data_IF_485665362484
#
_entry.id   IF_485665362484
#
_cell.length_a   1.000
_cell.length_b   1.000
_cell.length_c   1.000
_cell.angle_alpha   90.00
_cell.angle_beta   90.00
_cell.angle_gamma   90.00
#
_symmetry.space_group_name_H-M   'P 1'
#
loop_
_entity.id
_entity.type
_entity.pdbx_description
1 polymer ?
#
# COMPACT_ATOMS: atom_id res chain seq x y z
N UNK A 1 167.73 -56.85 48.87
CA UNK A 1 166.21 -56.01 49.28
C UNK A 1 165.10 -57.05 48.97
N UNK A 2 164.46 -58.01 49.99
CA UNK A 2 163.42 -58.52 50.19
C UNK A 2 162.16 -57.63 49.85
N UNK A 3 161.27 -58.09 49.16
CA UNK A 3 160.43 -56.98 48.99
C UNK A 3 159.05 -57.81 50.09
N UNK A 4 158.90 -57.65 51.59
CA UNK A 4 157.72 -58.31 52.30
C UNK A 4 156.72 -57.88 51.62
N UNK A 5 155.97 -58.86 51.19
CA UNK A 5 154.49 -58.84 51.23
C UNK A 5 153.63 -58.96 52.44
N UNK A 6 153.08 -57.36 52.63
CA UNK A 6 152.45 -57.23 53.76
C UNK A 6 151.17 -57.95 53.91
N UNK A 7 150.37 -57.98 55.21
CA UNK A 7 149.53 -59.26 55.60
C UNK A 7 148.20 -58.79 55.28
N UNK A 8 147.24 -60.23 54.73
CA UNK A 8 146.20 -60.20 54.87
C UNK A 8 145.51 -59.23 54.92
N UNK A 9 144.62 -58.69 53.56
CA UNK A 9 143.63 -58.21 53.91
C UNK A 9 142.45 -58.98 53.06
N UNK A 10 141.32 -59.35 54.66
CA UNK A 10 139.99 -60.08 54.14
C UNK A 10 139.46 -59.79 53.00
N UNK A 11 139.41 -60.94 51.70
CA UNK A 11 138.97 -60.94 50.49
C UNK A 11 137.22 -60.28 50.97
N UNK A 12 137.36 -59.59 49.88
CA UNK A 12 135.37 -59.09 49.90
C UNK A 12 134.55 -60.05 49.15
N UNK A 13 133.52 -60.14 49.18
CA UNK A 13 132.83 -61.22 49.38
C UNK A 13 132.92 -61.85 47.91
N UNK A 14 132.73 -62.77 47.25
CA UNK A 14 132.58 -63.12 46.41
C UNK A 14 131.30 -62.58 45.04
N UNK A 15 131.89 -62.04 44.50
CA UNK A 15 130.81 -61.66 43.08
C UNK A 15 129.44 -62.46 42.87
N UNK A 16 128.31 -62.20 43.27
CA UNK A 16 127.28 -63.07 42.29
C UNK A 16 127.43 -63.28 41.24
N UNK A 17 127.55 -64.59 40.91
CA UNK A 17 127.28 -64.94 39.44
C UNK A 17 125.92 -64.56 38.70
N UNK A 18 125.83 -63.83 37.76
CA UNK A 18 124.75 -63.22 36.57
C UNK A 18 125.24 -63.86 35.36
N UNK A 19 124.79 -64.48 35.10
CA UNK A 19 124.56 -64.64 33.80
C UNK A 19 124.52 -63.67 32.73
N UNK A 20 125.48 -63.91 31.40
CA UNK A 20 125.47 -62.96 30.55
C UNK A 20 124.29 -63.40 30.13
N UNK A 21 123.13 -62.16 29.64
CA UNK A 21 122.44 -62.23 28.68
C UNK A 21 122.46 -62.72 27.32
N UNK A 22 121.94 -64.18 26.74
CA UNK A 22 122.31 -65.03 25.49
C UNK A 22 120.59 -64.72 24.68
N UNK A 23 121.01 -63.72 23.50
CA UNK A 23 119.59 -63.52 22.82
C UNK A 23 120.13 -62.34 22.29
N UNK A 24 119.20 -61.98 21.34
CA UNK A 24 119.07 -60.89 20.74
C UNK A 24 118.01 -60.03 20.94
N UNK A 25 118.18 -58.86 21.68
CA UNK A 25 116.85 -58.33 21.67
C UNK A 25 116.59 -57.86 20.45
N UNK A 26 115.31 -57.83 20.10
CA UNK A 26 114.57 -57.36 18.52
C UNK A 26 113.25 -56.47 19.02
N UNK A 27 113.29 -54.83 19.11
CA UNK A 27 112.26 -54.52 19.51
C UNK A 27 111.30 -54.69 18.03
N UNK A 28 109.39 -54.72 17.94
CA UNK A 28 108.59 -54.88 16.96
C UNK A 28 107.75 -53.12 17.43
N UNK A 29 107.63 -52.47 16.84
CA UNK A 29 106.53 -51.41 17.30
C UNK A 29 105.56 -51.31 15.45
N UNK A 30 104.65 -50.99 15.83
CA UNK A 30 103.71 -50.42 14.81
C UNK A 30 103.17 -49.01 14.81
N UNK A 31 103.65 -48.27 13.87
CA UNK A 31 102.97 -47.13 13.75
C UNK A 31 102.11 -46.38 13.84
N UNK A 32 101.74 -45.44 14.20
CA UNK A 32 100.36 -45.06 13.63
C UNK A 32 99.72 -44.73 12.39
N UNK A 33 99.13 -45.97 11.12
CA UNK A 33 99.03 -45.75 9.97
C UNK A 33 99.13 -46.89 9.22
N UNK A 34 99.78 -47.35 10.40
CA UNK A 34 101.00 -49.24 9.49
C UNK A 34 99.60 -50.15 9.01
N UNK A 35 98.40 -50.02 10.25
CA UNK A 35 97.55 -51.14 9.51
C UNK A 35 96.46 -50.35 9.20
N UNK A 36 96.03 -49.44 8.67
CA UNK A 36 94.48 -48.31 8.13
C UNK A 36 94.46 -49.33 6.47
N UNK A 37 93.45 -49.28 6.75
CA UNK A 37 92.71 -50.02 5.60
C UNK A 37 91.35 -48.98 5.05
N UNK A 38 91.88 -48.19 4.54
CA UNK A 38 90.85 -47.37 3.49
C UNK A 38 89.17 -47.47 3.61
N UNK A 39 89.36 -49.20 2.58
CA UNK A 39 88.13 -49.97 2.33
C UNK A 39 87.37 -50.30 3.12
N UNK A 40 88.30 -50.66 4.19
CA UNK A 40 87.28 -51.40 5.55
C UNK A 40 86.42 -50.12 6.12
N UNK A 41 87.17 -49.40 6.85
CA UNK A 41 87.03 -48.07 7.71
C UNK A 41 86.30 -47.03 7.33
N UNK A 42 86.33 -46.95 5.67
CA UNK A 42 85.54 -45.86 5.22
C UNK A 42 84.02 -46.51 5.31
N UNK A 43 83.61 -48.03 5.25
CA UNK A 43 82.37 -48.30 4.80
C UNK A 43 81.07 -47.99 5.74
N UNK A 44 81.09 -47.63 7.20
CA UNK A 44 80.43 -47.18 8.16
C UNK A 44 79.88 -45.64 8.10
N UNK A 45 80.87 -44.94 7.58
CA UNK A 45 80.71 -43.63 7.11
C UNK A 45 79.69 -43.04 6.03
N UNK A 46 80.15 -44.57 4.62
CA UNK A 46 79.55 -44.05 3.51
C UNK A 46 78.23 -44.92 3.96
N UNK A 47 78.06 -45.71 4.21
CA UNK A 47 76.89 -46.37 4.96
C UNK A 47 75.60 -45.26 5.53
N UNK A 48 75.83 -44.60 6.41
CA UNK A 48 75.39 -43.53 7.13
C UNK A 48 75.30 -41.95 6.19
N UNK A 49 76.05 -42.00 5.61
CA UNK A 49 75.85 -40.89 4.89
C UNK A 49 74.95 -41.17 4.01
N UNK A 50 74.86 -42.48 2.87
CA UNK A 50 74.10 -42.67 1.76
C UNK A 50 73.17 -43.16 2.33
N UNK A 51 72.46 -43.67 3.58
CA UNK A 51 71.47 -44.36 4.21
C UNK A 51 70.83 -42.56 4.42
N UNK A 52 71.48 -41.85 5.28
CA UNK A 52 70.99 -40.35 6.03
C UNK A 52 70.46 -39.51 4.84
N UNK A 53 71.27 -39.27 4.00
CA UNK A 53 70.53 -38.75 2.34
C UNK A 53 69.43 -39.32 1.99
N UNK A 54 69.38 -40.52 1.30
CA UNK A 54 68.19 -41.07 0.89
C UNK A 54 66.91 -41.16 1.47
N UNK A 55 67.34 -41.55 3.12
CA UNK A 55 66.04 -41.12 4.02
C UNK A 55 65.55 -39.91 4.11
N UNK A 56 66.30 -38.62 4.15
CA UNK A 56 66.09 -37.49 4.10
C UNK A 56 65.30 -36.75 2.59
N UNK A 57 66.00 -37.20 1.62
CA UNK A 57 65.39 -37.14 0.24
C UNK A 57 64.12 -37.73 0.17
N UNK A 58 63.93 -38.93 0.49
CA UNK A 58 62.52 -39.66 0.62
C UNK A 58 61.43 -38.75 1.64
N UNK A 59 61.83 -38.34 2.33
CA UNK A 59 61.06 -37.87 3.58
C UNK A 59 60.31 -36.25 2.68
N UNK A 60 61.24 -35.39 2.41
CA UNK A 60 61.38 -33.88 1.95
C UNK A 60 60.21 -34.30 0.25
N UNK A 61 60.51 -35.44 -0.20
CA UNK A 61 59.57 -35.81 -1.90
C UNK A 61 57.81 -36.22 -1.38
N UNK A 62 58.16 -37.02 -0.12
CA UNK A 62 56.76 -36.89 0.11
C UNK A 62 55.71 -35.54 0.68
N UNK A 63 56.52 -35.27 1.66
CA UNK A 63 56.08 -33.89 2.44
C UNK A 63 55.84 -32.97 1.26
N UNK A 64 56.58 -33.09 -0.49
CA UNK A 64 56.35 -31.87 -1.39
C UNK A 64 55.13 -32.47 -2.14
N UNK A 65 54.99 -34.03 -2.32
CA UNK A 65 53.69 -34.16 -2.90
C UNK A 65 52.16 -34.07 -1.85
N UNK A 66 52.67 -34.35 -0.58
CA UNK A 66 51.43 -34.36 0.43
C UNK A 66 50.74 -32.62 0.50
N UNK A 67 51.96 -31.57 0.12
CA UNK A 67 51.63 -30.31 0.33
C UNK A 67 50.68 -30.13 -0.61
N UNK A 68 51.80 -30.29 -2.06
CA UNK A 68 50.37 -30.03 -3.55
C UNK A 68 49.40 -30.49 -3.52
N UNK A 69 49.03 -31.93 -2.86
CA UNK A 69 47.61 -32.45 -2.76
C UNK A 69 46.96 -31.50 -2.20
N UNK A 70 47.51 -31.14 -1.14
CA UNK A 70 46.69 -30.22 0.03
C UNK A 70 46.19 -29.14 -0.53
N UNK A 71 47.12 -28.45 -1.15
CA UNK A 71 47.12 -27.03 -1.93
C UNK A 71 46.00 -27.47 -3.10
N UNK A 72 46.02 -28.37 -4.15
CA UNK A 72 44.96 -28.65 -4.68
C UNK A 72 43.67 -28.87 -4.42
N UNK A 73 43.76 -29.72 -3.09
CA UNK A 73 42.16 -29.66 -2.67
C UNK A 73 41.75 -28.09 -1.58
N UNK A 74 42.51 -27.31 -1.79
CA UNK A 74 42.41 -25.94 -0.91
C UNK A 74 41.76 -25.02 -2.56
N UNK A 75 42.23 -25.14 -3.34
CA UNK A 75 42.38 -24.14 -4.69
C UNK A 75 41.26 -24.80 -5.03
N UNK A 76 40.70 -25.99 -5.51
CA UNK A 76 39.23 -26.38 -6.07
C UNK A 76 38.15 -26.12 -5.24
N UNK A 77 38.29 -26.44 -3.35
CA UNK A 77 37.16 -25.97 -3.02
C UNK A 77 37.21 -24.57 -2.53
N UNK A 78 38.08 -23.69 -2.28
CA UNK A 78 37.71 -22.08 -2.78
C UNK A 78 36.99 -21.95 -3.95
N UNK A 79 37.60 -21.96 -5.20
CA UNK A 79 36.75 -21.90 -6.53
C UNK A 79 35.51 -22.64 -6.37
N UNK A 80 34.85 -23.33 -6.65
CA UNK A 80 33.51 -23.89 -5.74
C UNK A 80 33.00 -22.94 -4.92
N UNK A 81 33.65 -22.90 -3.75
CA UNK A 81 32.62 -22.00 -2.90
C UNK A 81 32.69 -20.29 -3.00
N UNK A 82 33.60 -19.92 -4.35
CA UNK A 82 33.76 -18.24 -4.58
C UNK A 82 32.70 -18.71 -5.71
N UNK A 83 31.96 -19.52 -6.58
CA UNK A 83 31.33 -20.02 -7.79
C UNK A 83 29.98 -19.63 -7.03
N UNK A 84 29.65 -20.40 -5.83
CA UNK A 84 28.68 -20.52 -4.98
C UNK A 84 28.24 -19.30 -4.34
N UNK A 85 29.65 -18.95 -3.95
CA UNK A 85 28.72 -17.03 -3.30
C UNK A 85 28.26 -16.50 -4.38
N UNK A 86 28.82 -16.45 -5.31
CA UNK A 86 28.39 -15.40 -6.44
C UNK A 86 27.60 -15.39 -7.06
N UNK A 87 26.75 -17.00 -7.22
CA UNK A 87 25.52 -17.84 -7.27
C UNK A 87 24.48 -17.15 -6.50
N UNK A 88 24.79 -17.26 -4.91
CA UNK A 88 23.65 -16.81 -4.05
C UNK A 88 23.35 -15.17 -3.99
N UNK A 89 24.81 -14.81 -4.03
CA UNK A 89 24.47 -12.85 -4.23
C UNK A 89 23.73 -12.18 -5.57
N UNK A 90 23.41 -13.10 -6.50
CA UNK A 90 22.32 -13.13 -7.69
C UNK A 90 21.39 -13.37 -7.82
N UNK A 91 20.91 -14.48 -6.82
CA UNK A 91 19.39 -15.19 -6.55
C UNK A 91 18.89 -13.96 -5.57
N UNK A 92 20.14 -13.43 -4.25
CA UNK A 92 19.37 -12.61 -3.30
C UNK A 92 19.21 -11.42 -3.94
N UNK A 93 20.03 -10.71 -5.18
CA UNK A 93 19.65 -9.20 -5.59
C UNK A 93 18.08 -9.55 -6.57
N UNK A 94 17.93 -10.45 -7.20
CA UNK A 94 17.02 -11.21 -7.98
C UNK A 94 15.59 -11.21 -6.95
N UNK A 95 15.68 -12.40 -6.08
CA UNK A 95 14.74 -11.58 -5.20
C UNK A 95 14.55 -10.66 -4.16
N UNK A 96 14.89 -9.74 -3.92
CA UNK A 96 15.01 -8.29 -3.21
C UNK A 96 13.90 -7.78 -4.28
N UNK A 97 14.54 -7.36 -5.73
CA UNK A 97 13.56 -6.89 -6.67
C UNK A 97 12.45 -7.47 -6.78
N UNK A 98 12.27 -8.73 -6.88
CA UNK A 98 10.56 -9.56 -7.27
C UNK A 98 9.94 -8.75 -5.90
N UNK A 99 10.96 -8.98 -4.39
CA UNK A 99 9.46 -8.53 -3.21
C UNK A 99 9.92 -7.31 -3.30
N UNK A 100 10.40 -6.26 -3.25
CA UNK A 100 10.01 -4.89 -3.65
C UNK A 100 9.02 -4.62 -4.57
N UNK A 101 8.87 -5.62 -5.62
CA UNK A 101 7.86 -5.13 -6.80
C UNK A 101 6.70 -5.46 -6.42
N UNK A 102 6.63 -6.95 -6.01
CA UNK A 102 5.79 -7.56 -4.71
C UNK A 102 4.96 -6.82 -4.17
N UNK A 103 5.89 -6.03 -2.84
CA UNK A 103 4.85 -5.38 -2.57
C UNK A 103 4.51 -3.83 -2.51
N UNK A 104 5.20 -3.55 -4.01
CA UNK A 104 4.29 -2.24 -4.47
C UNK A 104 3.17 -2.38 -4.74
N UNK A 105 2.97 -3.91 -5.65
CA UNK A 105 1.91 -4.24 -6.35
C UNK A 105 0.58 -4.51 -5.08
N UNK A 106 0.84 -5.31 -3.80
CA UNK A 106 0.02 -5.52 -2.72
C UNK A 106 -0.25 -3.78 -2.57
N UNK A 107 0.43 -3.19 -2.47
CA UNK A 107 0.23 -1.70 -1.74
C UNK A 107 -1.12 -0.88 -2.88
N UNK A 108 -0.59 -0.89 -3.95
CA UNK A 108 -1.56 -0.95 -5.15
C UNK A 108 -2.97 -1.47 -5.00
N UNK A 109 -2.78 -2.49 -4.80
CA UNK A 109 -3.88 -3.42 -4.74
C UNK A 109 -4.74 -2.81 -3.74
N UNK A 110 -4.40 -3.08 -2.22
CA UNK A 110 -4.74 -2.23 -1.40
C UNK A 110 -5.52 -1.08 -1.33
N UNK A 111 -5.21 -0.34 -1.82
CA UNK A 111 -5.43 0.82 -1.97
C UNK A 111 -6.42 0.97 -3.00
N UNK A 112 -6.47 0.37 -4.40
CA UNK A 112 -7.78 0.00 -4.83
C UNK A 112 -8.89 -0.49 -4.21
N UNK A 113 -8.89 -1.22 -3.46
CA UNK A 113 -10.03 -2.20 -2.58
C UNK A 113 -10.39 -1.26 -1.43
N UNK A 114 -9.27 -0.33 -0.89
CA UNK A 114 -10.10 0.44 0.04
C UNK A 114 -10.48 1.61 -0.59
N UNK A 115 -10.36 2.11 -1.74
CA UNK A 115 -11.15 3.31 -2.72
C UNK A 115 -12.94 2.40 -3.32
N UNK A 116 -12.20 1.18 -3.61
CA UNK A 116 -13.69 0.53 -3.93
C UNK A 116 -15.06 0.47 -2.75
N UNK A 117 -14.30 -0.01 -1.62
CA UNK A 117 -15.14 0.41 -0.44
C UNK A 117 -16.08 1.59 -0.08
N UNK A 118 -14.87 2.24 -0.56
CA UNK A 118 -15.37 3.59 0.34
C UNK A 118 -16.62 4.24 -0.70
N UNK A 119 -16.47 3.83 -2.74
CA UNK A 119 -17.38 3.99 -3.22
C UNK A 119 -18.63 3.13 -3.33
N UNK A 120 -18.24 1.99 -3.02
CA UNK A 120 -19.53 0.74 -2.54
C UNK A 120 -20.56 1.42 -1.18
N UNK A 121 -20.16 2.23 -0.13
CA UNK A 121 -20.48 2.29 0.93
C UNK A 121 -21.44 4.02 0.45
N UNK A 122 -20.33 4.58 -0.44
CA UNK A 122 -21.52 6.09 -1.01
C UNK A 122 -22.31 5.50 -1.42
N UNK A 123 -22.30 4.75 -2.47
CA UNK A 123 -23.52 4.59 -3.55
C UNK A 123 -24.65 3.77 -1.99
N UNK A 124 -24.24 2.69 -1.61
CA UNK A 124 -24.92 2.13 -0.87
C UNK A 124 -25.60 3.02 0.03
N UNK A 125 -25.28 4.45 0.98
CA UNK A 125 -25.98 5.65 1.35
C UNK A 125 -26.93 6.47 0.59
N UNK A 126 -26.09 6.32 -0.63
CA UNK A 126 -27.08 7.47 -1.27
C UNK A 126 -27.79 6.55 -1.52
N UNK A 127 -27.93 5.63 -2.07
CA UNK A 127 -29.71 4.81 -2.85
C UNK A 127 -30.62 4.05 -1.41
N UNK A 128 -30.10 4.29 -0.36
CA UNK A 128 -30.74 4.41 0.80
C UNK A 128 -31.86 5.79 0.54
N UNK A 129 -30.62 6.63 0.96
CA UNK A 129 -31.17 7.86 1.23
C UNK A 129 -32.44 8.30 -0.05
N UNK A 130 -31.95 8.03 -0.87
CA UNK A 130 -32.98 8.02 -2.13
C UNK A 130 -34.47 7.45 -2.02
N UNK A 131 -33.94 6.38 -1.44
CA UNK A 131 -35.29 5.16 -1.12
C UNK A 131 -36.23 5.79 -0.15
N UNK A 132 -35.46 5.88 1.35
CA UNK A 132 -35.79 6.46 2.33
C UNK A 132 -36.90 7.81 1.93
N UNK A 133 -36.31 8.83 1.57
CA UNK A 133 -36.89 10.39 1.17
C UNK A 133 -37.67 10.79 -0.04
N UNK A 134 -38.00 9.08 -0.93
CA UNK A 134 -38.88 8.85 -2.03
C UNK A 134 -40.01 8.40 -0.74
N UNK A 135 -39.98 7.69 0.43
CA UNK A 135 -41.43 7.56 0.65
C UNK A 135 -41.74 8.70 2.22
N UNK A 136 -40.59 9.20 2.62
CA UNK A 136 -40.83 10.36 3.73
C UNK A 136 -41.51 11.71 2.88
N UNK A 137 -40.64 12.11 1.50
CA UNK A 137 -41.62 13.39 1.48
C UNK A 137 -43.26 13.02 1.15
N UNK A 138 -43.27 12.35 0.16
CA UNK A 138 -45.31 11.98 0.11
C UNK A 138 -45.84 12.56 1.39
N UNK A 139 -44.96 11.47 2.41
CA UNK A 139 -46.07 11.08 3.82
C UNK A 139 -46.29 12.38 4.92
N UNK A 140 -44.75 13.52 4.71
CA UNK A 140 -44.57 14.39 5.12
C UNK A 140 -45.55 15.80 4.45
N UNK A 141 -45.40 15.28 3.25
CA UNK A 141 -46.26 16.47 2.54
C UNK A 141 -47.81 16.27 2.90
N UNK A 142 -48.34 14.38 2.74
CA UNK A 142 -49.61 14.46 2.98
C UNK A 142 -50.11 15.17 4.27
N UNK A 143 -49.51 14.82 5.31
CA UNK A 143 -49.88 15.00 7.12
C UNK A 143 -49.51 16.75 7.06
N UNK A 144 -48.69 17.47 6.58
CA UNK A 144 -49.16 19.33 6.37
C UNK A 144 -50.11 19.56 5.68
N UNK A 145 -50.51 18.53 4.81
CA UNK A 145 -52.01 19.22 4.08
C UNK A 145 -52.86 18.99 4.58
N UNK A 146 -52.94 17.46 5.45
CA UNK A 146 -53.83 17.55 6.17
C UNK A 146 -54.77 18.55 7.72
N UNK A 147 -53.29 18.93 8.16
CA UNK A 147 -53.24 19.63 9.25
C UNK A 147 -53.42 21.44 8.80
N UNK A 148 -53.60 21.28 7.45
CA UNK A 148 -53.79 22.97 6.89
C UNK A 148 -52.64 23.74 6.67
N UNK A 149 -51.90 22.78 6.95
CA UNK A 149 -50.82 24.54 6.34
C UNK A 149 -50.18 24.79 5.21
N UNK A 150 -50.81 23.72 3.79
CA UNK A 150 -51.07 24.19 2.46
C UNK A 150 -52.34 24.45 2.57
N UNK A 151 -52.40 25.77 1.80
CA UNK A 151 -53.39 26.00 1.15
C UNK A 151 -53.96 27.02 0.62
N UNK A 152 -54.80 26.83 -0.26
CA UNK A 152 -54.52 27.79 -1.79
C UNK A 152 -54.74 28.90 -1.22
N UNK A 153 -53.94 29.98 -1.75
CA UNK A 153 -54.38 31.49 -0.91
C UNK A 153 -55.15 32.10 -1.48
N UNK A 154 -56.15 31.97 -2.67
CA UNK A 154 -57.39 32.22 -3.55
C UNK A 154 -58.42 31.68 -2.51
N UNK A 155 -58.51 30.62 -2.38
CA UNK A 155 -59.71 29.61 -1.18
C UNK A 155 -59.34 30.35 -0.12
N UNK A 156 -58.47 30.85 0.50
CA UNK A 156 -58.30 31.55 1.82
C UNK A 156 -58.74 33.15 2.09
N UNK A 157 -58.49 34.14 0.57
CA UNK A 157 -58.73 34.74 0.51
C UNK A 157 -60.18 34.84 0.60
N UNK A 158 -60.98 33.92 -0.49
CA UNK A 158 -62.10 33.96 -0.74
C UNK A 158 -63.30 33.49 0.57
N UNK A 159 -62.56 33.16 1.62
CA UNK A 159 -63.08 32.21 3.19
C UNK A 159 -62.93 34.05 4.00
N UNK A 160 -61.90 34.40 3.87
CA UNK A 160 -61.61 35.38 5.29
C UNK A 160 -61.81 37.04 4.31
N UNK A 161 -61.44 37.06 3.30
CA UNK A 161 -62.57 38.68 2.81
C UNK A 161 -63.71 38.72 2.23
N UNK A 162 -63.93 37.45 0.96
CA UNK A 162 -65.31 37.83 0.38
C UNK A 162 -66.46 37.36 1.05
N UNK A 163 -66.28 35.65 1.49
CA UNK A 163 -67.52 35.28 2.18
C UNK A 163 -68.14 36.66 3.61
N UNK A 164 -67.37 36.72 4.26
CA UNK A 164 -67.67 37.99 4.98
C UNK A 164 -68.41 39.47 4.46
N UNK A 165 -67.49 39.88 3.55
CA UNK A 165 -68.02 41.38 3.07
C UNK A 165 -69.53 40.69 2.11
N UNK A 166 -69.65 39.48 2.00
CA UNK A 166 -70.73 39.23 0.87
C UNK A 166 -72.02 38.74 2.12
N UNK A 167 -71.78 38.29 2.85
CA UNK A 167 -72.55 38.29 3.88
C UNK A 167 -73.17 39.27 4.78
N UNK A 168 -71.97 40.14 4.97
CA UNK A 168 -72.63 41.82 5.81
C UNK A 168 -73.30 41.75 4.37
N UNK A 169 -73.19 42.26 3.47
CA UNK A 169 -74.08 42.63 2.27
C UNK A 169 -75.69 41.86 2.37
N UNK A 170 -75.62 40.70 2.88
CA UNK A 170 -77.02 40.36 2.72
C UNK A 170 -77.29 40.63 4.00
N UNK A 171 -77.02 40.91 5.10
CA UNK A 171 -77.55 41.31 6.06
C UNK A 171 -78.18 42.39 6.03
N UNK A 172 -77.61 43.58 5.52
CA UNK A 172 -78.20 45.04 5.30
C UNK A 172 -79.11 44.97 4.49
N UNK A 173 -79.11 44.03 3.28
CA UNK A 173 -80.44 44.13 2.71
C UNK A 173 -81.13 43.17 3.17
N UNK A 174 -81.19 42.47 3.88
CA UNK A 174 -82.59 41.81 4.88
C UNK A 174 -82.86 42.70 6.13
N UNK A 175 -81.84 43.29 6.59
CA UNK A 175 -81.99 44.41 7.38
C UNK A 175 -83.32 45.64 6.95
N UNK A 176 -82.88 46.29 5.85
CA UNK A 176 -83.83 46.75 5.07
C UNK A 176 -85.06 46.44 4.66
N UNK A 177 -85.40 44.96 4.19
CA UNK A 177 -86.24 45.00 3.39
C UNK A 177 -86.90 44.25 5.31
N UNK A 178 -86.50 44.05 6.45
CA UNK A 178 -87.11 43.65 7.39
C UNK A 178 -87.64 45.40 7.90
N UNK A 179 -86.59 46.63 8.19
CA UNK A 179 -87.53 47.94 8.62
C UNK A 179 -88.75 48.13 7.59
N UNK A 180 -88.25 47.31 6.20
CA UNK A 180 -89.33 47.93 4.87
C UNK A 180 -90.80 47.35 5.54
N UNK A 181 -90.96 45.98 5.81
CA UNK A 181 -92.00 45.28 6.23
C UNK A 181 -92.53 45.85 7.76
N UNK A 182 -91.45 46.39 8.39
CA UNK A 182 -92.48 47.10 9.99
C UNK A 182 -92.29 48.54 9.48
N UNK A 183 -92.05 49.16 8.44
CA UNK A 183 -92.60 50.57 8.30
C UNK A 183 -93.88 49.97 7.68
N UNK A 184 -94.00 49.11 6.79
CA UNK A 184 -95.29 48.87 6.42
C UNK A 184 -96.24 48.38 6.85
N UNK A 185 -96.08 47.38 7.80
CA UNK A 185 -97.50 47.19 8.85
C UNK A 185 -97.48 47.78 9.94
N UNK A 186 -96.39 49.25 10.26
CA UNK A 186 -96.85 49.98 10.65
C UNK A 186 -98.23 51.12 10.21
N UNK A 187 -97.98 51.98 8.75
CA UNK A 187 -98.29 52.71 7.80
C UNK A 187 -100.08 51.49 8.23
N UNK A 188 -100.04 50.18 7.39
CA UNK A 188 -100.97 49.45 7.40
C UNK A 188 -101.73 49.95 9.03
N UNK A 189 -101.64 49.50 9.96
CA UNK A 189 -101.93 49.63 11.45
C UNK A 189 -102.38 51.57 11.49
N UNK A 190 -101.63 52.01 11.19
CA UNK A 190 -101.99 53.59 11.05
C UNK A 190 -103.48 54.10 10.26
N UNK A 191 -103.47 53.21 9.48
CA UNK A 191 -104.47 53.66 7.78
C UNK A 191 -106.15 53.18 8.71
N UNK A 192 -105.82 51.98 8.92
CA UNK A 192 -106.63 50.68 10.01
C UNK A 192 -107.19 51.44 11.12
N UNK A 193 -106.18 52.02 12.23
CA UNK A 193 -106.67 52.99 12.67
C UNK A 193 -107.35 54.18 12.75
N UNK A 194 -107.25 55.17 12.06
CA UNK A 194 -107.95 56.40 11.09
C UNK A 194 -109.43 55.85 10.80
N UNK A 195 -109.22 54.51 10.19
CA UNK A 195 -110.32 54.14 9.39
C UNK A 195 -111.53 53.91 9.97
N UNK A 196 -111.08 53.13 11.02
CA UNK A 196 -111.91 52.78 12.60
C UNK A 196 -112.71 53.96 13.32
N UNK A 197 -111.54 54.45 13.34
CA UNK A 197 -112.00 56.25 14.10
C UNK A 197 -113.08 57.36 13.19
N UNK A 198 -112.56 56.83 12.03
CA UNK A 198 -113.88 57.64 10.83
C UNK A 198 -114.98 57.06 11.04
N UNK A 199 -114.75 55.52 11.03
CA UNK A 199 -115.83 54.73 11.45
C UNK A 199 -116.71 54.71 12.81
N UNK A 200 -116.29 55.28 14.04
CA UNK A 200 -116.77 55.30 15.36
C UNK A 200 -117.57 56.99 15.26
N UNK A 201 -117.08 57.68 14.30
CA UNK A 201 -117.27 59.52 14.32
C UNK A 201 -118.69 59.65 13.68
N UNK A 202 -118.65 58.77 12.26
CA UNK A 202 -119.98 58.91 11.56
C UNK A 202 -119.66 59.88 10.31
N UNK A 203 -118.63 59.94 9.98
CA UNK A 203 -117.97 60.84 8.98
C UNK A 203 -117.54 60.18 7.36
N UNK A 204 -118.46 60.52 6.63
CA UNK A 204 -117.88 59.93 5.01
C UNK A 204 -116.35 59.69 5.15
N UNK A 205 -115.52 59.18 4.41
CA UNK A 205 -114.31 59.27 3.91
C UNK A 205 -114.49 59.60 2.46
N UNK A 206 -113.09 60.38 2.39
CA UNK A 206 -113.09 61.69 1.39
C UNK A 206 -112.52 60.92 0.53
N UNK A 207 -113.09 61.04 -0.62
CA UNK A 207 -111.97 60.22 -2.15
C UNK A 207 -111.35 61.22 -2.93
N UNK A 208 -110.28 61.32 -3.06
CA UNK A 208 -109.31 62.11 -3.76
C UNK A 208 -109.53 61.45 -5.11
N UNK A 209 -110.03 62.94 -5.89
CA UNK A 209 -109.94 62.19 -7.41
C UNK A 209 -109.03 62.28 -8.20
N UNK A 210 -108.30 61.48 -9.04
CA UNK A 210 -107.11 61.44 -9.61
C UNK A 210 -107.80 62.04 -11.27
N UNK A 211 -106.49 62.71 -11.37
CA UNK A 211 -106.24 63.61 -12.75
C UNK A 211 -105.15 62.80 -13.58
N UNK A 212 -105.80 62.57 -14.58
CA UNK A 212 -104.55 62.33 -15.50
C UNK A 212 -104.63 63.54 -16.47
N UNK A 213 -102.99 63.68 -17.01
CA UNK A 213 -102.73 64.85 -17.79
C UNK A 213 -102.41 63.63 -19.21
N UNK A 214 -102.73 64.07 -20.40
CA UNK A 214 -103.49 63.51 -21.86
C UNK A 214 -102.31 62.71 -22.77
N UNK A 215 -102.98 62.01 -23.49
CA UNK A 215 -101.64 61.26 -24.51
C UNK A 215 -100.95 61.63 -25.48
N UNK A 216 -100.09 60.99 -25.60
CA UNK A 216 -99.13 60.60 -27.57
C UNK A 216 -99.06 59.21 -27.20
N UNK A 217 -99.27 58.29 -28.11
CA UNK A 217 -99.01 57.36 -28.92
C UNK A 217 -98.89 57.73 -30.38
N UNK A 218 -98.20 56.72 -31.23
CA UNK A 218 -97.96 55.54 -31.20
C UNK A 218 -97.09 54.46 -31.71
N UNK A 219 -97.31 53.28 -31.54
CA UNK A 219 -96.83 52.34 -32.26
C UNK A 219 -94.95 51.96 -32.31
N UNK A 220 -94.50 50.61 -32.82
CA UNK A 220 -94.87 49.43 -33.03
C UNK A 220 -93.87 48.60 -32.92
N UNK A 221 -93.96 47.00 -32.34
CA UNK A 221 -92.85 45.83 -33.00
C UNK A 221 -91.92 45.58 -33.09
N UNK A 222 -91.72 44.51 -31.87
CA UNK A 222 -91.17 42.84 -32.62
C UNK A 222 -90.13 43.05 -33.69
N UNK A 223 -89.17 42.19 -33.71
CA UNK A 223 -87.95 41.33 -33.89
C UNK A 223 -87.04 42.10 -35.30
N UNK A 224 -85.89 41.22 -34.42
CA UNK A 224 -84.56 41.34 -35.90
C UNK A 224 -83.02 42.11 -35.93
N UNK A 225 -82.54 41.08 -35.57
CA UNK A 225 -81.22 41.06 -35.69
C UNK A 225 -80.58 42.40 -36.44
N UNK A 226 -79.59 42.92 -36.26
CA UNK A 226 -78.14 42.71 -36.96
C UNK A 226 -76.91 42.72 -36.47
N UNK A 227 -76.45 41.31 -37.32
CA UNK A 227 -74.88 40.88 -37.14
C UNK A 227 -74.37 41.44 -38.42
N UNK A 228 -73.16 41.45 -38.29
CA UNK A 228 -72.08 41.95 -39.75
C UNK A 228 -71.33 43.14 -39.57
N UNK A 229 -69.85 43.41 -39.57
CA UNK A 229 -69.18 42.78 -40.68
C UNK A 229 -68.02 42.01 -40.20
N UNK A 230 -67.75 40.66 -40.64
CA UNK A 230 -66.84 40.25 -40.71
C UNK A 230 -65.47 40.35 -41.75
N UNK A 231 -64.44 40.27 -41.27
CA UNK A 231 -63.27 39.94 -42.21
C UNK A 231 -62.24 38.70 -41.72
N UNK A 232 -62.17 37.69 -42.88
CA UNK A 232 -61.41 36.77 -42.85
C UNK A 232 -60.20 37.33 -43.19
N UNK A 233 -59.56 36.70 -42.66
CA UNK A 233 -57.81 35.88 -43.53
C UNK A 233 -57.31 35.31 -42.65
N UNK A 234 -57.09 34.01 -42.60
CA UNK A 234 -55.98 32.80 -42.67
C UNK A 234 -54.71 33.56 -43.00
N UNK A 235 -53.48 32.34 -42.75
CA UNK A 235 -52.56 32.15 -41.69
C UNK A 235 -51.09 32.56 -41.68
N UNK A 236 -50.77 32.99 -40.70
CA UNK A 236 -49.29 32.86 -40.05
C UNK A 236 -48.48 33.07 -38.99
N UNK A 237 -48.14 31.72 -38.44
CA UNK A 237 -46.53 31.62 -37.72
C UNK A 237 -46.23 32.51 -36.50
N UNK A 238 -45.77 31.32 -35.58
CA UNK A 238 -44.81 31.70 -34.32
C UNK A 238 -45.02 32.66 -33.27
N UNK A 239 -45.36 32.59 -32.21
CA UNK A 239 -44.69 31.64 -31.32
C UNK A 239 -45.19 31.82 -29.89
N UNK A 240 -45.03 30.51 -29.20
CA UNK A 240 -45.18 29.95 -27.73
C UNK A 240 -45.23 30.60 -26.36
N UNK A 241 -45.94 30.10 -25.97
CA UNK A 241 -45.98 30.49 -24.20
C UNK A 241 -45.02 28.98 -23.31
N UNK A 242 -44.55 29.24 -22.36
CA UNK A 242 -43.30 28.55 -21.68
C UNK A 242 -44.16 27.81 -21.21
N UNK A 243 -43.92 26.18 -20.76
CA UNK A 243 -44.43 25.18 -20.02
C UNK A 243 -43.13 24.48 -19.51
N UNK A 244 -43.05 24.14 -18.23
CA UNK A 244 -41.45 23.92 -17.93
C UNK A 244 -41.42 22.09 -18.53
N UNK A 245 -39.96 21.60 -18.66
CA UNK A 245 -39.12 20.81 -17.87
C UNK A 245 -40.01 19.39 -18.58
N UNK A 246 -38.68 18.59 -19.27
CA UNK A 246 -38.82 16.76 -19.05
C UNK A 246 -37.26 16.99 -19.83
N UNK A 247 -36.48 16.28 -19.67
CA UNK A 247 -34.88 16.41 -20.33
C UNK A 247 -35.03 15.28 -21.90
N UNK A 248 -33.73 15.27 -22.39
CA UNK A 248 -34.08 14.42 -23.79
C UNK A 248 -33.18 13.24 -23.05
N UNK A 249 -33.66 11.84 -23.61
CA UNK A 249 -32.75 10.89 -23.41
C UNK A 249 -32.18 10.71 -24.90
N UNK A 250 -30.89 9.77 -25.01
CA UNK A 250 -30.38 9.28 -25.94
C UNK A 250 -29.01 10.15 -26.14
N UNK A 251 -28.10 10.56 -25.41
CA UNK A 251 -26.80 10.32 -25.74
C UNK A 251 -26.26 8.76 -26.29
N UNK A 252 -26.05 8.78 -27.78
CA UNK A 252 -25.25 7.25 -28.00
C UNK A 252 -24.24 7.21 -27.11
N UNK A 253 -23.95 6.10 -26.68
CA UNK A 253 -22.47 5.78 -26.34
C UNK A 253 -22.06 5.57 -27.52
N UNK A 254 -20.71 6.11 -27.88
CA UNK A 254 -19.41 5.81 -28.35
C UNK A 254 -19.06 4.27 -28.51
N UNK A 255 -19.83 3.20 -28.84
CA UNK A 255 -18.93 2.19 -29.23
C UNK A 255 -17.28 2.15 -29.55
N UNK A 256 -16.77 1.64 -28.87
CA UNK A 256 -15.42 1.29 -28.69
C UNK A 256 -14.23 1.32 -27.17
N UNK A 257 -15.45 0.09 -26.87
CA UNK A 257 -14.62 -0.77 -26.13
C UNK A 257 -14.08 -1.61 -27.00
N UNK A 258 -12.41 -1.60 -27.49
CA UNK A 258 -11.63 -2.27 -27.75
C UNK A 258 -10.85 -3.69 -27.25
N UNK A 259 -11.52 -4.76 -26.68
CA UNK A 259 -10.24 -5.73 -25.63
C UNK A 259 -8.97 -5.58 -25.75
N UNK A 260 -8.11 -5.37 -24.62
CA UNK A 260 -6.54 -5.93 -25.23
C UNK A 260 -6.85 -7.38 -25.40
N UNK A 261 -6.26 -7.32 -26.48
CA UNK A 261 -6.34 -8.83 -26.85
C UNK A 261 -5.98 -9.94 -25.67
N UNK A 262 -6.11 -10.84 -25.92
CA UNK A 262 -5.91 -12.07 -24.68
C UNK A 262 -4.58 -12.19 -24.30
N UNK A 263 -4.15 -12.39 -23.03
CA UNK A 263 -2.98 -13.53 -23.05
C UNK A 263 -2.98 -14.98 -23.64
N UNK A 264 -1.94 -14.89 -24.53
CA UNK A 264 -1.58 -15.89 -25.05
C UNK A 264 -0.14 -16.44 -24.28
N UNK A 265 0.20 -17.37 -23.69
CA UNK A 265 1.25 -18.05 -23.01
C UNK A 265 2.73 -17.75 -23.71
N UNK A 266 3.97 -17.66 -23.28
CA UNK A 266 5.00 -18.04 -24.09
C UNK A 266 5.33 -19.29 -24.30
N UNK A 267 5.07 -19.58 -25.08
CA UNK A 267 5.62 -21.32 -26.27
C UNK A 267 7.30 -21.35 -25.78
N UNK A 268 7.30 -22.69 -25.24
CA UNK A 268 9.02 -22.81 -25.15
C UNK A 268 9.57 -23.13 -26.02
N UNK A 269 10.37 -23.49 -26.08
CA UNK A 269 12.12 -24.22 -26.37
C UNK A 269 12.34 -24.05 -27.92
N UNK A 270 13.21 -23.49 -28.43
CA UNK A 270 14.99 -24.12 -28.87
C UNK A 270 16.16 -23.26 -29.01
N UNK A 271 17.10 -23.68 -29.12
CA UNK A 271 18.39 -22.50 -29.03
C UNK A 271 18.72 -22.53 -30.22
N UNK A 272 19.93 -21.14 -30.28
CA UNK A 272 20.71 -21.26 -31.68
C UNK A 272 21.99 -21.85 -30.73
N UNK A 273 22.52 -22.56 -31.55
CA UNK A 273 23.70 -23.71 -31.70
C UNK A 273 25.20 -22.63 -32.46
N UNK A 274 26.40 -23.02 -31.34
CA UNK A 274 27.24 -22.37 -32.21
C UNK A 274 27.45 -21.88 -33.11
N UNK A 275 28.34 -20.83 -33.56
CA UNK A 275 30.11 -20.96 -33.70
C UNK A 275 30.41 -19.35 -34.65
N UNK A 276 31.30 -18.79 -34.11
CA UNK A 276 32.80 -18.65 -35.11
C UNK A 276 33.12 -18.06 -34.01
N UNK A 277 34.81 -18.25 -33.50
CA UNK A 277 35.70 -17.89 -33.24
C UNK A 277 36.52 -16.31 -34.34
N UNK A 278 36.66 -15.58 -33.42
CA UNK A 278 38.06 -14.31 -34.34
C UNK A 278 38.57 -14.03 -32.66
N UNK A 279 39.62 -14.23 -33.35
CA UNK A 279 40.70 -13.89 -32.41
C UNK A 279 40.91 -12.22 -32.41
N UNK A 280 41.31 -11.73 -31.09
CA UNK A 280 41.87 -10.86 -30.44
C UNK A 280 42.40 -10.55 -28.93
N UNK A 281 44.00 -11.01 -28.84
CA UNK A 281 44.55 -10.75 -27.54
C UNK A 281 44.76 -9.21 -27.26
N UNK A 282 43.85 -9.50 -25.77
CA UNK A 282 44.24 -8.58 -24.50
C UNK A 282 44.48 -9.32 -23.17
N UNK A 283 45.97 -9.77 -22.52
CA UNK A 283 46.20 -9.95 -21.50
C UNK A 283 45.82 -8.84 -20.39
N UNK A 284 44.52 -9.64 -19.83
CA UNK A 284 44.17 -9.19 -18.35
C UNK A 284 44.48 -10.05 -17.41
N UNK A 285 45.37 -10.31 -16.61
CA UNK A 285 45.70 -10.88 -15.49
C UNK A 285 44.42 -10.21 -14.39
N UNK A 286 43.76 -11.30 -13.86
CA UNK A 286 43.40 -11.07 -13.14
C UNK A 286 44.22 -11.06 -11.56
N UNK A 287 43.62 -10.13 -11.09
CA UNK A 287 44.74 -10.18 -9.57
C UNK A 287 44.17 -10.72 -8.85
N UNK A 288 44.59 -12.21 -8.10
CA UNK A 288 44.82 -12.99 -7.33
C UNK A 288 44.29 -12.69 -5.72
N UNK A 289 43.18 -12.34 -4.82
CA UNK A 289 43.55 -11.86 -3.91
C UNK A 289 44.29 -12.56 -2.92
N UNK A 290 45.92 -12.08 -2.69
CA UNK A 290 46.75 -12.14 -1.51
C UNK A 290 45.84 -12.71 0.11
N UNK A 291 46.05 -13.46 0.31
CA UNK A 291 46.20 -14.09 2.00
C UNK A 291 47.07 -13.70 2.29
N UNK A 292 46.63 -12.77 3.36
CA UNK A 292 48.14 -12.23 4.67
C UNK A 292 48.30 -13.27 5.40
N UNK A 293 49.47 -13.30 5.65
CA UNK A 293 50.25 -14.42 6.47
C UNK A 293 50.02 -13.74 8.16
N UNK A 294 49.61 -14.93 8.63
CA UNK A 294 49.78 -14.70 10.09
C UNK A 294 50.84 -14.45 11.24
N UNK A 295 51.31 -13.32 11.21
CA UNK A 295 52.30 -13.43 12.06
C UNK A 295 52.59 -11.64 12.78
N UNK A 296 51.49 -11.27 12.62
CA UNK A 296 51.86 -9.70 13.68
C UNK A 296 50.84 -9.20 14.57
N UNK A 297 49.95 -9.11 15.30
CA UNK A 297 49.09 -8.61 16.30
C UNK A 297 49.70 -8.64 17.58
N UNK A 298 50.91 -7.58 17.84
CA UNK A 298 51.41 -7.29 18.91
C UNK A 298 51.17 -5.82 18.93
N UNK A 299 49.87 -5.95 19.99
CA UNK A 299 50.16 -3.74 20.64
C UNK A 299 48.35 -3.33 20.90
N UNK A 300 47.97 -3.16 21.72
CA UNK A 300 47.40 -2.20 22.18
C UNK A 300 45.89 -2.39 22.37
N UNK A 301 44.93 -2.98 23.53
CA UNK A 301 43.71 -2.46 23.88
C UNK A 301 44.07 -2.14 25.23
N UNK A 302 43.68 -1.46 25.81
CA UNK A 302 43.58 -0.78 27.49
C UNK A 302 42.84 -1.53 28.10
N UNK A 303 43.19 -1.75 29.25
CA UNK A 303 42.26 -2.69 30.70
C UNK A 303 41.02 -0.95 31.05
N UNK A 304 39.78 -1.54 31.02
CA UNK A 304 38.53 -1.45 31.95
C UNK A 304 38.16 -2.30 32.20
N UNK A 305 37.67 -1.77 33.91
CA UNK A 305 37.47 -3.27 34.78
C UNK A 305 36.08 -3.75 34.59
N UNK A 306 35.84 -4.88 35.05
CA UNK A 306 34.51 -5.83 35.57
C UNK A 306 33.76 -5.48 36.28
N UNK A 307 32.66 -5.40 36.60
CA UNK A 307 31.89 -5.42 37.80
C UNK A 307 31.83 -6.93 38.59
N UNK A 308 31.62 -6.11 39.57
CA UNK A 308 31.70 -7.57 40.53
C UNK A 308 29.98 -7.93 40.95
N UNK A 309 29.55 -9.16 40.47
CA UNK A 309 28.11 -9.43 40.64
C UNK A 309 28.45 -10.23 42.18
N UNK A 310 27.54 -9.60 43.13
CA UNK A 310 27.32 -10.42 44.36
C UNK A 310 26.21 -11.81 44.05
N UNK A 311 26.83 -12.99 44.19
CA UNK A 311 25.86 -14.11 44.33
C UNK A 311 25.20 -13.67 45.66
N UNK A 312 23.54 -14.02 46.20
CA UNK A 312 23.34 -14.44 47.19
C UNK A 312 23.04 -15.85 47.76
N UNK A 313 23.81 -16.05 49.30
CA UNK A 313 23.63 -17.30 49.70
C UNK A 313 21.78 -17.62 49.84
N UNK A 314 21.84 -19.54 49.86
CA UNK A 314 20.62 -19.92 50.25
C UNK A 314 20.66 -20.47 51.63
N UNK A 315 19.47 -20.09 52.57
CA UNK A 315 19.28 -20.64 54.06
C UNK A 315 18.67 -22.05 54.25
#
# INVERSE_FOLDING_TARGET
>A
MECQTDAFLDRPATPLFIPAKTGRDVATQIWEGDLFDFDIEVKPMLEVLVGKTIEQALLEVMEEEELASLRAHQYAYHELRYAELAEVQRLEEQERRHKEEKERRKKQQLEVLQKEKETSEKIAARAFAQRYLADLIPSVFGSLRDSGYFYDPVERDIETGFFPWLMEGVESTTEKKILGRVIADNLIRDVMEERLDCYEQKRLPYRPEVVLPPDQEPEAKLSGETLVTVSEDEPSTSDQPLASDRPPTSDQPADSDQPPASDQPPTSDLPPVSDQLEDGGQSGTPDLPQIPDPTQTAGQGTAEPEPETKEPEPE
#
